data_IF_786794813902
#
_entry.id   IF_786794813902
#
_cell.length_a   1.000
_cell.length_b   1.000
_cell.length_c   1.000
_cell.angle_alpha   90.00
_cell.angle_beta   90.00
_cell.angle_gamma   90.00
#
_symmetry.space_group_name_H-M   'P 1'
#
loop_
_entity.id
_entity.type
_entity.pdbx_description
1 polymer ?
#
# COMPACT_ATOMS: atom_id res chain seq x y z
N UNK A 1 23.41 -21.34 3.26
CA UNK A 1 22.95 -21.31 2.93
C UNK A 1 21.83 -19.77 2.75
N UNK A 2 22.41 -19.44 1.63
CA UNK A 2 21.90 -19.12 0.45
C UNK A 2 20.94 -18.66 0.08
N UNK A 3 19.73 -17.47 0.57
CA UNK A 3 18.20 -17.07 0.16
C UNK A 3 18.99 -15.94 -0.95
N UNK A 4 18.73 -16.30 -1.77
CA UNK A 4 19.08 -14.64 -2.80
C UNK A 4 17.84 -13.99 -2.70
N UNK A 5 18.03 -12.85 -2.84
CA UNK A 5 17.05 -11.61 -3.29
C UNK A 5 16.48 -12.58 -4.12
N UNK A 6 15.50 -12.58 -4.37
CA UNK A 6 14.14 -12.59 -5.42
C UNK A 6 14.53 -11.20 -5.79
N UNK A 7 15.31 -10.51 -6.86
CA UNK A 7 14.81 -9.24 -7.75
C UNK A 7 13.46 -9.30 -8.63
N UNK A 8 12.24 -9.24 -7.85
CA UNK A 8 10.81 -8.76 -8.88
C UNK A 8 10.86 -7.93 -9.71
N UNK A 9 10.60 -8.23 -10.79
CA UNK A 9 10.60 -6.68 -11.51
C UNK A 9 9.06 -5.97 -10.94
N UNK A 10 9.39 -5.03 -10.34
CA UNK A 10 8.11 -4.26 -9.84
C UNK A 10 7.14 -4.16 -10.74
N UNK A 11 5.97 -3.93 -10.62
CA UNK A 11 4.66 -3.69 -11.52
C UNK A 11 4.55 -2.04 -11.63
N UNK A 12 4.05 -1.96 -13.03
CA UNK A 12 3.77 -0.63 -13.72
C UNK A 12 2.14 -0.31 -13.14
N UNK A 13 1.73 0.63 -12.12
CA UNK A 13 0.62 1.22 -12.15
C UNK A 13 0.50 2.48 -12.92
N UNK A 14 -1.00 2.77 -13.68
CA UNK A 14 -1.00 3.62 -14.57
C UNK A 14 -2.50 4.14 -14.29
N UNK A 15 -2.38 5.38 -14.48
CA UNK A 15 -4.18 5.86 -14.66
C UNK A 15 -3.91 6.83 -15.64
N UNK A 16 -4.82 5.85 -16.49
CA UNK A 16 -5.07 6.50 -17.98
C UNK A 16 -6.29 7.49 -17.74
N UNK A 17 -6.54 8.80 -18.84
CA UNK A 17 -7.57 9.26 -18.89
C UNK A 17 -8.00 9.86 -19.86
N UNK A 18 -8.89 9.02 -20.26
CA UNK A 18 -10.00 9.41 -21.80
C UNK A 18 -11.15 9.70 -21.67
N UNK A 19 -12.09 10.71 -22.14
CA UNK A 19 -12.92 11.43 -22.61
C UNK A 19 -13.54 11.81 -21.11
N UNK A 20 -12.77 12.30 -20.57
CA UNK A 20 -13.30 12.07 -18.50
C UNK A 20 -13.22 10.82 -17.98
N UNK A 21 -13.12 9.96 -18.02
CA UNK A 21 -13.12 8.59 -17.20
C UNK A 21 -11.50 8.13 -17.35
N UNK A 22 -10.97 8.14 -16.22
CA UNK A 22 -9.95 7.26 -15.53
C UNK A 22 -10.01 5.34 -15.51
N UNK A 23 -9.08 4.99 -15.99
CA UNK A 23 -8.90 3.52 -16.08
C UNK A 23 -7.50 3.45 -15.51
N UNK A 24 -7.85 2.48 -13.77
CA UNK A 24 -6.29 1.93 -13.65
C UNK A 24 -5.61 0.99 -14.48
N UNK A 25 -4.94 0.85 -14.95
CA UNK A 25 -3.95 -0.42 -15.54
C UNK A 25 -2.69 -0.80 -14.29
N UNK A 26 -2.57 -1.88 -14.25
CA UNK A 26 -1.33 -2.69 -13.81
C UNK A 26 -0.75 -3.49 -14.83
N UNK A 27 0.41 -3.39 -14.88
CA UNK A 27 1.45 -3.86 -15.93
C UNK A 27 0.63 -3.98 -17.42
N UNK A 28 0.14 -2.77 -18.07
CA UNK A 28 -0.75 -2.45 -19.20
C UNK A 28 -1.86 -3.52 -19.20
N UNK A 29 -2.35 -3.59 -18.49
CA UNK A 29 -3.59 -4.32 -18.36
C UNK A 29 -4.88 -3.44 -17.15
N UNK A 30 -6.40 -3.08 -17.64
CA UNK A 30 -7.27 -2.79 -16.95
C UNK A 30 -7.07 -3.17 -15.93
N UNK A 31 -7.08 -2.79 -14.65
CA UNK A 31 -7.47 -2.92 -13.27
C UNK A 31 -8.40 -2.65 -12.67
N UNK A 32 -9.57 -3.36 -12.56
CA UNK A 32 -11.22 -3.04 -11.92
C UNK A 32 -11.06 -3.89 -10.82
N UNK A 33 -10.84 -2.93 -9.19
CA UNK A 33 -10.27 -3.33 -7.97
C UNK A 33 -11.85 -3.82 -7.65
N UNK A 34 -11.64 -4.98 -6.96
CA UNK A 34 -12.81 -5.71 -6.28
C UNK A 34 -11.93 -5.94 -5.23
N UNK A 35 -12.32 -4.97 -4.37
CA UNK A 35 -11.15 -4.87 -3.12
C UNK A 35 -12.05 -5.11 -1.59
N UNK A 36 -11.19 -5.90 -0.68
CA UNK A 36 -11.55 -5.76 0.92
C UNK A 36 -10.39 -4.95 1.92
N UNK A 37 -10.60 -4.31 2.65
CA UNK A 37 -10.22 -3.96 3.66
C UNK A 37 -9.71 -5.10 4.92
N UNK A 38 -8.00 -5.48 5.01
CA UNK A 38 -8.08 -6.59 5.93
C UNK A 38 -6.04 -6.78 5.68
N UNK A 39 -5.73 -7.83 6.12
CA UNK A 39 -4.53 -8.21 6.44
C UNK A 39 -4.36 -10.25 6.55
N UNK A 40 -5.34 -10.62 6.50
CA UNK A 40 -5.32 -12.12 6.15
C UNK A 40 -6.55 -12.52 5.24
N UNK A 41 -6.40 -13.98 5.13
CA UNK A 41 -6.98 -14.80 4.47
C UNK A 41 -7.53 -14.05 3.01
N UNK A 42 -6.19 -13.98 2.20
CA UNK A 42 -6.34 -13.82 1.21
C UNK A 42 -6.20 -14.97 0.07
N UNK A 43 -6.28 -15.93 0.12
CA UNK A 43 -6.47 -16.90 -0.13
C UNK A 43 -7.95 -17.17 -0.71
N UNK A 44 -8.89 -16.75 0.30
CA UNK A 44 -10.41 -16.49 0.55
C UNK A 44 -10.44 -15.77 -0.18
N UNK A 45 -10.12 -14.84 -0.63
CA UNK A 45 -10.35 -13.00 -0.87
C UNK A 45 -10.27 -13.99 -2.25
N UNK A 46 -9.42 -14.39 -2.82
CA UNK A 46 -9.03 -14.58 -4.00
C UNK A 46 -10.32 -15.90 -4.98
N UNK A 47 -10.83 -16.53 -3.57
CA UNK A 47 -11.92 -17.89 -4.07
C UNK A 47 -13.13 -17.21 -4.15
N UNK A 48 -13.36 -16.11 -3.72
CA UNK A 48 -14.55 -15.30 -4.13
C UNK A 48 -15.01 -14.11 -5.15
N UNK A 49 -13.45 -14.27 -5.31
CA UNK A 49 -13.13 -13.17 -6.71
C UNK A 49 -12.75 -12.03 -6.19
N UNK A 50 -12.24 -11.47 -5.35
CA UNK A 50 -11.48 -10.66 -4.84
C UNK A 50 -10.35 -10.11 -5.37
N UNK A 51 -9.63 -9.41 -5.77
CA UNK A 51 -8.42 -9.19 -7.10
C UNK A 51 -7.57 -8.14 -5.64
N UNK A 52 -7.95 -7.18 -4.86
CA UNK A 52 -7.67 -6.85 -4.52
C UNK A 52 -7.82 -5.96 -2.59
N UNK A 53 -6.25 -5.94 -1.76
CA UNK A 53 -6.62 -5.79 -0.37
C UNK A 53 -5.84 -4.77 -0.24
N UNK A 54 -6.61 -3.77 0.72
CA UNK A 54 -5.86 -2.55 1.61
C UNK A 54 -5.42 -2.37 3.22
N UNK A 55 -4.51 -2.69 3.21
CA UNK A 55 -4.18 -2.04 4.68
C UNK A 55 -4.37 -0.94 5.14
N UNK A 56 -4.16 -0.60 6.80
CA UNK A 56 -3.87 0.75 7.43
C UNK A 56 -2.42 1.09 7.68
N UNK A 57 -1.77 -0.09 7.79
CA UNK A 57 0.09 -0.08 8.03
C UNK A 57 0.40 -0.52 6.97
N UNK A 58 1.60 -1.19 7.58
CA UNK A 58 2.58 -1.78 7.09
C UNK A 58 3.23 -3.09 8.18
N UNK A 59 2.54 -3.02 8.90
CA UNK A 59 3.06 -4.28 9.72
C UNK A 59 2.89 -5.65 9.18
N UNK A 60 4.54 -6.56 9.05
CA UNK A 60 4.88 -7.33 7.77
C UNK A 60 4.29 -7.27 6.70
N UNK A 61 4.37 -5.96 6.67
CA UNK A 61 4.03 -5.90 4.71
C UNK A 61 4.42 -6.68 3.77
N UNK A 62 5.71 -7.43 4.16
CA UNK A 62 6.66 -8.23 3.32
C UNK A 62 6.21 -9.31 3.07
N UNK A 63 5.68 -10.33 4.16
CA UNK A 63 5.46 -11.55 4.21
C UNK A 63 3.69 -11.51 3.27
N UNK A 64 3.12 -10.40 3.87
CA UNK A 64 1.94 -10.37 3.11
C UNK A 64 1.88 -10.12 1.86
N UNK A 65 2.90 -9.39 1.18
CA UNK A 65 2.78 -8.72 -0.24
C UNK A 65 3.48 -10.30 -1.03
N UNK A 66 4.29 -11.14 -0.55
CA UNK A 66 4.63 -12.43 -1.23
C UNK A 66 3.07 -13.39 -1.30
N UNK A 67 2.48 -13.32 0.01
CA UNK A 67 1.24 -14.02 -0.14
C UNK A 67 0.42 -13.68 -0.99
N UNK A 68 0.06 -12.69 -0.93
CA UNK A 68 -0.80 -11.75 -2.09
C UNK A 68 -0.33 -11.69 -3.67
N UNK A 69 0.98 -11.76 -3.22
CA UNK A 69 1.52 -12.34 -5.19
C UNK A 69 1.73 -13.44 -5.36
N UNK A 70 1.71 -14.58 -4.43
CA UNK A 70 1.35 -15.93 -4.78
C UNK A 70 -0.47 -16.20 -5.19
N UNK A 71 -1.40 -15.66 -4.89
CA UNK A 71 -2.58 -15.64 -4.89
C UNK A 71 -3.06 -14.71 -6.39
N UNK A 72 -2.43 -13.63 -6.60
CA UNK A 72 -2.59 -12.96 -7.96
C UNK A 72 -3.73 -11.46 -7.10
N UNK A 73 -3.22 -11.24 -5.85
CA UNK A 73 -3.88 -10.05 -5.64
C UNK A 73 -2.84 -9.06 -5.25
N UNK A 74 -3.68 -7.93 -5.48
CA UNK A 74 -2.88 -6.23 -5.85
C UNK A 74 -3.02 -5.69 -4.05
N UNK A 75 -2.13 -5.14 -3.61
CA UNK A 75 -1.98 -4.86 -2.40
C UNK A 75 -2.02 -3.54 -2.49
N UNK A 76 -2.76 -2.65 -1.50
CA UNK A 76 -3.04 -1.08 -1.56
C UNK A 76 -2.20 -0.88 0.23
N UNK A 77 -0.79 -0.97 -0.16
CA UNK A 77 -0.27 -0.72 1.36
C UNK A 77 -0.15 0.45 1.82
N UNK A 78 -1.06 0.28 3.27
CA UNK A 78 -1.45 1.27 3.86
C UNK A 78 0.03 2.08 4.42
N UNK A 79 0.17 3.30 4.62
CA UNK A 79 1.32 3.70 5.73
C UNK A 79 0.34 4.60 6.60
N UNK A 80 0.65 4.40 8.06
CA UNK A 80 0.06 5.29 8.90
C UNK A 80 0.99 6.23 9.27
N UNK A 81 0.68 7.50 8.91
CA UNK A 81 0.42 8.57 9.72
C UNK A 81 -0.43 8.73 10.69
N UNK A 82 1.41 9.79 11.86
CA UNK A 82 0.47 10.00 13.64
C UNK A 82 -0.55 11.02 13.26
N UNK A 83 -1.57 10.72 14.08
CA UNK A 83 -2.84 12.00 14.62
C UNK A 83 -2.23 13.13 15.35
N UNK A 84 -2.28 14.23 15.24
CA UNK A 84 -2.77 15.28 16.32
C UNK A 84 -3.39 15.21 17.51
N UNK A 85 -4.79 14.82 17.70
CA UNK A 85 -5.22 14.13 18.57
C UNK A 85 -4.50 13.11 18.99
N UNK A 86 -3.78 12.40 18.69
CA UNK A 86 -2.55 11.60 19.70
C UNK A 86 -1.25 12.27 20.00
N UNK A 87 -1.56 13.37 19.89
CA UNK A 87 -0.13 14.27 20.70
C UNK A 87 1.28 14.53 19.12
N UNK A 88 0.92 14.07 18.51
CA UNK A 88 1.87 14.49 17.38
C UNK A 88 1.66 15.92 17.00
N UNK A 89 2.91 16.50 16.92
CA UNK A 89 3.08 17.91 16.27
C UNK A 89 3.39 18.05 14.97
N UNK A 90 3.07 18.69 14.16
CA UNK A 90 3.35 18.71 12.46
C UNK A 90 3.97 19.58 12.07
N UNK A 91 3.89 20.60 13.61
CA UNK A 91 4.60 21.81 13.88
C UNK A 91 6.16 21.89 14.11
N UNK A 92 6.13 20.66 14.81
CA UNK A 92 7.46 20.17 15.04
C UNK A 92 8.60 19.22 14.29
N UNK A 93 9.86 20.35 13.55
CA UNK A 93 10.29 19.57 12.37
C UNK A 93 11.34 18.74 13.00
N UNK A 94 11.20 17.68 14.02
CA UNK A 94 12.17 16.69 14.48
C UNK A 94 10.81 15.17 14.53
N UNK A 95 9.48 15.63 14.85
CA UNK A 95 8.86 14.66 14.95
C UNK A 95 8.24 14.43 13.22
N UNK A 96 8.83 15.62 12.44
CA UNK A 96 8.01 15.36 11.07
C UNK A 96 9.17 14.88 10.38
N UNK A 97 10.27 14.90 10.67
CA UNK A 97 11.78 14.10 9.97
C UNK A 97 11.75 12.52 10.43
N UNK A 98 11.24 12.48 12.14
CA UNK A 98 11.50 10.79 12.27
C UNK A 98 10.20 10.24 11.17
N UNK A 99 9.15 10.89 11.34
CA UNK A 99 7.87 10.12 10.49
C UNK A 99 8.39 10.10 8.99
N UNK A 100 9.02 10.95 7.89
CA UNK A 100 9.10 11.43 6.98
C UNK A 100 10.47 9.90 6.72
N UNK A 101 11.25 9.70 7.98
CA UNK A 101 12.26 8.68 7.55
C UNK A 101 11.90 7.69 8.44
N UNK A 102 10.44 7.05 8.75
CA UNK A 102 9.84 5.62 9.01
C UNK A 102 9.48 5.32 7.01
N UNK A 103 8.94 6.41 6.49
CA UNK A 103 8.40 6.41 5.82
C UNK A 103 9.46 5.91 4.09
N UNK A 104 10.25 6.59 4.00
CA UNK A 104 11.19 6.44 3.15
C UNK A 104 11.71 5.20 3.53
N UNK A 105 12.14 4.90 4.58
CA UNK A 105 12.38 3.08 4.48
C UNK A 105 11.45 2.56 4.23
N UNK A 106 10.41 2.51 4.56
CA UNK A 106 9.03 1.45 4.06
C UNK A 106 9.26 1.50 2.55
N UNK A 107 9.06 2.79 2.62
CA UNK A 107 8.88 2.74 0.80
C UNK A 107 10.26 1.97 -0.17
N UNK A 108 11.21 2.43 0.30
CA UNK A 108 12.75 2.03 -0.20
C UNK A 108 12.72 0.51 -0.29
N UNK A 109 12.35 -0.15 0.65
CA UNK A 109 12.70 -1.24 0.68
C UNK A 109 11.11 -2.18 -0.03
N UNK A 110 10.05 -2.01 -0.04
CA UNK A 110 8.87 -2.43 -0.88
C UNK A 110 8.31 -1.97 -2.10
N UNK A 111 8.92 -0.83 -2.54
CA UNK A 111 8.63 -0.32 -3.57
C UNK A 111 8.10 -1.17 -5.17
N UNK A 112 9.59 -2.34 -5.14
CA UNK A 112 9.76 -3.00 -6.46
C UNK A 112 8.95 -4.35 -6.34
N UNK A 113 7.94 -4.24 -5.25
CA UNK A 113 7.55 -5.38 -5.12
C UNK A 113 5.90 -5.77 -5.76
N UNK A 114 5.92 -6.81 -6.74
CA UNK A 114 4.74 -7.23 -7.90
C UNK A 114 3.32 -6.76 -7.70
N UNK A 115 3.40 -7.20 -6.59
CA UNK A 115 1.66 -7.27 -6.14
C UNK A 115 1.29 -5.88 -4.97
N UNK A 116 2.36 -4.82 -5.50
CA UNK A 116 2.21 -3.82 -4.89
C UNK A 116 1.48 -2.91 -5.59
N UNK A 117 0.37 -2.44 -5.27
CA UNK A 117 -0.63 -1.66 -6.16
C UNK A 117 -0.55 -0.32 -6.42
N UNK A 118 -0.67 0.30 -4.84
CA UNK A 118 -0.49 1.71 -4.56
C UNK A 118 -0.23 1.92 -3.12
N UNK A 119 0.15 3.04 -2.63
CA UNK A 119 0.64 3.60 -1.48
C UNK A 119 -0.81 4.21 -1.00
N UNK A 120 -1.08 3.98 -0.05
CA UNK A 120 -2.45 4.74 1.24
C UNK A 120 -1.86 5.41 2.55
N UNK A 121 -1.48 6.58 1.60
CA UNK A 121 -0.80 7.36 2.66
C UNK A 121 -1.86 8.06 3.95
N UNK A 122 -1.80 7.69 5.26
CA UNK A 122 -2.88 8.14 6.13
C UNK A 122 -3.99 7.39 6.22
N UNK A 123 -4.37 7.79 7.42
CA UNK A 123 -6.00 6.86 7.26
C UNK A 123 -6.65 8.40 8.30
N UNK A 124 -7.65 9.08 7.38
CA UNK A 124 -8.54 10.32 8.69
C UNK A 124 -7.01 10.83 9.61
N UNK A 125 -6.05 11.50 8.80
CA UNK A 125 -5.39 11.84 9.61
C UNK A 125 -6.21 13.59 10.06
N UNK A 126 -7.35 14.22 9.23
CA UNK A 126 -7.49 15.05 9.53
C UNK A 126 -8.37 15.46 10.83
N UNK A 127 -8.66 13.90 11.30
CA UNK A 127 -10.07 13.85 11.69
C UNK A 127 -9.74 13.94 13.74
N UNK A 128 -9.90 15.52 13.95
CA UNK A 128 -9.44 16.05 15.09
C UNK A 128 -8.32 16.86 15.30
N UNK A 129 -8.44 17.83 13.97
CA UNK A 129 -8.21 19.29 13.73
C UNK A 129 -9.06 19.89 13.90
N UNK A 130 -9.89 20.40 15.07
CA UNK A 130 -10.44 21.46 15.04
C UNK A 130 -9.70 22.73 14.33
N UNK A 131 -10.24 22.99 12.88
CA UNK A 131 -10.16 24.63 12.33
C UNK A 131 -10.48 25.79 13.17
#
# INVERSE_FOLDING_TARGET
MGGGCSSYEGSRVELIERDGRFTLLKDGIPHTIHGVGGHTDLERLASYGGNTVRTWDAEGIGEMLDEAHAQGISVVAGIWLEHQRHGFDYDDPEQRAEELERVELLVREHREHPALLAWGVGNEVELGGDF
#
